data_IF_570675680976
#
_entry.id   IF_570675680976
#
_cell.length_a   1.000
_cell.length_b   1.000
_cell.length_c   1.000
_cell.angle_alpha   90.00
_cell.angle_beta   90.00
_cell.angle_gamma   90.00
#
_symmetry.space_group_name_H-M   'P 1'
#
loop_
_entity.id
_entity.type
_entity.pdbx_description
1 polymer ?
#
# COMPACT_ATOMS: atom_id res chain seq x y z
N UNK A 1 13.03 3.67 0.61
CA UNK A 1 13.05 2.29 0.62
C UNK A 1 11.74 1.60 1.25
N UNK A 2 11.03 1.94 1.76
CA UNK A 2 9.69 1.74 2.40
C UNK A 2 8.66 1.01 1.51
N UNK A 3 8.46 2.46 0.87
CA UNK A 3 7.55 2.27 -0.62
C UNK A 3 7.80 1.27 -1.30
N UNK A 4 9.43 0.40 -1.70
CA UNK A 4 9.96 -0.04 -2.39
C UNK A 4 9.10 -1.71 -1.76
N UNK A 5 9.72 -1.77 -0.78
CA UNK A 5 9.28 -3.23 0.12
C UNK A 5 7.85 -3.10 -0.15
N UNK A 6 7.19 -1.97 0.72
CA UNK A 6 6.09 -2.31 0.27
C UNK A 6 4.97 -2.93 -1.14
N UNK A 7 5.33 -2.39 -2.47
CA UNK A 7 5.52 -2.28 -3.88
C UNK A 7 5.89 -3.82 -3.86
N UNK A 8 6.98 -4.27 -3.93
CA UNK A 8 7.75 -5.51 -4.07
C UNK A 8 7.31 -6.50 -3.06
N UNK A 9 6.77 -6.56 -2.18
CA UNK A 9 6.54 -8.10 -1.36
C UNK A 9 4.95 -7.67 -1.06
N UNK A 10 4.41 -6.91 -0.31
CA UNK A 10 2.84 -6.91 0.25
C UNK A 10 1.98 -6.68 -0.72
N UNK A 11 2.10 -5.71 -2.40
CA UNK A 11 1.43 -5.67 -3.37
C UNK A 11 1.61 -6.73 -4.25
N UNK A 12 2.61 -7.57 -4.49
CA UNK A 12 2.60 -8.67 -5.12
C UNK A 12 1.65 -9.82 -4.80
N UNK A 13 2.19 -9.97 -3.36
CA UNK A 13 1.13 -10.82 -2.86
C UNK A 13 -0.10 -10.61 -2.60
N UNK A 14 -1.15 -9.62 -2.81
CA UNK A 14 -1.88 -8.95 -3.07
C UNK A 14 -2.78 -9.50 -4.52
N UNK A 15 -1.57 -9.09 -5.34
CA UNK A 15 -1.88 -9.71 -7.05
C UNK A 15 -1.87 -11.03 -6.85
N UNK A 16 -1.46 -11.50 -6.32
CA UNK A 16 -1.06 -13.14 -6.62
C UNK A 16 -2.70 -13.40 -5.64
N UNK A 17 -2.92 -13.33 -4.78
CA UNK A 17 -4.35 -13.80 -4.13
C UNK A 17 -5.44 -13.37 -4.21
N UNK A 18 -5.60 -12.17 -4.39
CA UNK A 18 -7.34 -11.20 -4.76
C UNK A 18 -7.09 -10.88 -6.07
N UNK A 19 -6.46 -10.91 -7.05
CA UNK A 19 -6.16 -10.96 -8.49
C UNK A 19 -5.78 -9.00 -8.45
N UNK A 20 -6.23 -8.85 -9.94
CA UNK A 20 -6.22 -7.33 -10.69
C UNK A 20 -6.63 -6.32 -9.53
N UNK A 21 -6.65 -5.09 -10.01
CA UNK A 21 -7.50 -3.83 -9.36
C UNK A 21 -8.74 -4.09 -9.42
N UNK A 22 -9.14 -4.36 -10.41
CA UNK A 22 -10.83 -4.48 -11.16
C UNK A 22 -11.27 -5.73 -10.61
N UNK A 23 -10.37 -6.81 -9.91
CA UNK A 23 -11.43 -8.01 -9.43
C UNK A 23 -11.01 -7.79 -7.55
N UNK A 24 -9.80 -6.75 -6.90
CA UNK A 24 -10.30 -6.92 -5.76
C UNK A 24 -11.35 -5.22 -5.26
N UNK A 25 -11.54 -4.54 -6.43
CA UNK A 25 -12.99 -3.68 -6.20
C UNK A 25 -13.92 -4.87 -5.91
N UNK A 26 -14.26 -5.44 -7.07
CA UNK A 26 -15.79 -6.49 -7.33
C UNK A 26 -15.41 -7.31 -5.97
N UNK A 27 -14.55 -7.81 -5.29
CA UNK A 27 -14.12 -8.44 -4.31
C UNK A 27 -14.80 -7.45 -3.03
N UNK A 28 -14.36 -6.11 -2.76
CA UNK A 28 -14.66 -5.44 -2.21
C UNK A 28 -16.59 -5.23 -2.02
N UNK A 29 -17.24 -4.82 -3.05
CA UNK A 29 -18.89 -4.75 -3.35
C UNK A 29 -19.15 -5.82 -3.26
N UNK A 30 -18.43 -7.13 -3.10
CA UNK A 30 -19.64 -8.49 -2.93
C UNK A 30 -19.95 -8.55 -1.13
N UNK A 31 -21.18 -8.88 -1.20
CA UNK A 31 -21.40 -9.73 0.51
C UNK A 31 -20.62 -10.50 0.88
N UNK A 32 -20.59 -10.97 1.98
CA UNK A 32 -19.65 -11.33 3.12
C UNK A 32 -19.85 -13.13 2.83
N UNK A 33 -19.23 -13.25 1.53
CA UNK A 33 -19.32 -14.98 0.94
C UNK A 33 -17.88 -16.10 1.77
N UNK A 34 -18.32 -17.32 1.49
CA UNK A 34 -16.89 -17.85 2.08
C UNK A 34 -15.77 -17.70 1.19
N UNK A 35 -15.50 -17.03 -0.29
CA UNK A 35 -14.49 -16.80 -1.09
C UNK A 35 -13.91 -15.63 -0.52
N UNK A 36 -14.60 -14.78 -0.28
CA UNK A 36 -13.84 -13.72 0.12
C UNK A 36 -13.20 -13.81 1.70
N UNK A 37 -14.33 -14.47 2.14
CA UNK A 37 -13.27 -14.73 3.62
C UNK A 37 -11.89 -15.50 3.59
N UNK A 38 -12.28 -16.73 2.92
CA UNK A 38 -10.57 -17.42 2.54
C UNK A 38 -9.72 -16.50 1.83
N UNK A 39 -9.88 -15.73 0.62
CA UNK A 39 -9.12 -14.91 0.29
C UNK A 39 -8.43 -13.36 1.10
N UNK A 40 -9.10 -13.25 1.60
CA UNK A 40 -8.81 -12.37 3.04
C UNK A 40 -7.94 -12.61 3.74
N UNK A 41 -8.46 -13.67 4.36
CA UNK A 41 -7.99 -14.63 5.79
C UNK A 41 -6.28 -14.64 4.97
N UNK A 42 -6.50 -15.46 3.64
CA UNK A 42 -5.09 -16.09 3.29
C UNK A 42 -4.33 -14.76 3.17
N UNK A 43 -4.70 -13.77 3.06
CA UNK A 43 -3.42 -12.43 2.59
C UNK A 43 -3.28 -11.84 4.31
N UNK A 44 -4.31 -12.23 5.31
CA UNK A 44 -3.32 -11.48 6.43
C UNK A 44 -2.97 -12.98 7.02
N UNK A 45 -2.91 -13.71 6.65
CA UNK A 45 -2.62 -15.20 7.27
C UNK A 45 -0.58 -14.77 6.85
N UNK A 46 -0.64 -14.82 5.19
CA UNK A 46 0.96 -14.27 4.39
C UNK A 46 1.41 -13.01 4.88
N UNK A 47 0.75 -11.94 5.67
CA UNK A 47 1.18 -10.61 5.34
C UNK A 47 1.52 -11.00 7.14
N UNK A 48 1.29 -11.64 8.13
CA UNK A 48 1.76 -11.65 8.96
C UNK A 48 2.55 -12.41 9.36
N UNK A 49 2.60 -13.66 8.35
CA UNK A 49 4.02 -14.80 8.05
C UNK A 49 5.26 -13.98 7.88
N UNK A 50 5.27 -13.08 6.77
CA UNK A 50 6.31 -12.39 6.24
C UNK A 50 6.44 -11.26 7.31
N UNK A 51 5.55 -10.79 7.95
CA UNK A 51 6.28 -9.61 9.26
C UNK A 51 7.29 -10.54 9.88
N UNK A 52 6.59 -11.74 10.54
CA UNK A 52 7.00 -12.48 11.74
C UNK A 52 8.51 -12.95 11.47
N UNK A 53 8.70 -13.36 10.17
CA UNK A 53 10.01 -13.69 9.36
C UNK A 53 10.72 -12.05 9.85
N UNK A 54 10.46 -11.23 9.14
CA UNK A 54 11.12 -9.55 9.20
C UNK A 54 11.51 -9.63 10.85
N UNK A 55 10.42 -10.11 11.55
CA UNK A 55 10.59 -9.21 12.63
C UNK A 55 11.85 -10.43 13.81
N UNK A 56 11.84 -11.81 13.16
CA UNK A 56 12.92 -12.25 13.63
C UNK A 56 14.11 -12.49 12.96
N UNK A 57 14.34 -12.00 11.92
CA UNK A 57 14.95 -11.49 11.17
C UNK A 57 16.15 -9.88 12.26
N UNK A 58 15.26 -9.17 12.17
CA UNK A 58 15.56 -8.31 12.67
C UNK A 58 16.18 -8.28 14.29
N UNK A 59 15.45 -9.05 14.92
CA UNK A 59 15.76 -8.90 16.42
C UNK A 59 17.23 -10.39 16.41
N UNK A 60 17.55 -10.72 15.35
CA UNK A 60 18.34 -11.70 15.51
C UNK A 60 19.70 -10.92 14.87
N UNK A 61 19.52 -9.74 14.35
CA UNK A 61 20.53 -8.76 13.71
C UNK A 61 20.65 -7.44 15.22
N UNK A 62 19.39 -7.42 16.22
CA UNK A 62 19.88 -6.61 17.76
C UNK A 62 20.88 -7.62 18.77
N UNK A 63 20.27 -8.84 18.47
CA UNK A 63 20.93 -9.76 20.11
C UNK A 63 21.86 -10.50 19.55
N UNK A 64 21.94 -10.62 18.22
CA UNK A 64 22.88 -11.68 17.72
C UNK A 64 22.51 -13.00 17.37
N UNK A 65 22.29 -14.00 16.22
CA UNK A 65 22.05 -15.00 15.35
C UNK A 65 22.01 -16.06 16.64
N UNK A 66 23.53 -16.16 17.46
CA UNK A 66 23.62 -17.59 18.19
C UNK A 66 22.94 -17.35 19.58
N UNK A 67 22.80 -16.01 20.05
CA UNK A 67 22.27 -15.92 20.83
C UNK A 67 20.67 -16.57 20.96
N UNK A 68 19.79 -15.87 19.54
CA UNK A 68 18.70 -15.79 19.60
C UNK A 68 18.34 -17.18 19.45
N UNK A 69 18.97 -18.52 18.60
CA UNK A 69 19.05 -19.61 18.02
C UNK A 69 19.22 -20.62 19.99
N UNK A 70 19.63 -19.60 20.76
CA UNK A 70 19.59 -20.96 21.97
C UNK A 70 18.27 -20.38 22.83
N UNK A 71 18.04 -19.23 22.70
CA UNK A 71 16.34 -18.64 23.49
C UNK A 71 15.40 -19.67 22.36
N UNK A 72 15.33 -19.84 21.21
CA UNK A 72 15.03 -20.73 20.79
C UNK A 72 14.62 -22.21 20.80
N UNK A 73 15.73 -22.88 21.16
CA UNK A 73 15.75 -24.01 21.93
C UNK A 73 15.57 -24.11 22.97
N UNK A 74 15.74 -23.38 24.08
CA UNK A 74 15.82 -23.44 25.61
C UNK A 74 13.74 -22.83 25.66
N UNK A 75 13.20 -22.77 24.41
CA UNK A 75 11.79 -22.34 24.74
C UNK A 75 10.96 -20.71 25.03
N UNK A 76 10.20 -20.21 24.34
CA UNK A 76 9.85 -18.76 24.51
C UNK A 76 9.61 -18.86 26.45
N UNK A 77 8.72 -19.74 26.78
CA UNK A 77 9.33 -19.79 28.30
C UNK A 77 9.68 -19.20 29.41
N UNK A 78 11.25 -19.47 29.02
CA UNK A 78 12.23 -19.28 29.69
C UNK A 78 12.40 -17.89 29.86
N UNK A 79 12.89 -16.93 28.41
CA UNK A 79 13.10 -16.32 27.71
C UNK A 79 12.03 -14.65 27.57
N UNK A 80 11.02 -14.92 28.25
CA UNK A 80 9.59 -14.36 28.24
C UNK A 80 9.98 -12.99 27.60
N UNK A 81 10.16 -12.05 28.23
CA UNK A 81 10.72 -10.65 28.22
C UNK A 81 11.11 -10.63 26.42
N UNK A 82 12.10 -11.58 25.99
CA UNK A 82 12.33 -11.23 24.45
C UNK A 82 11.04 -12.10 23.15
N UNK A 83 11.00 -12.93 23.69
CA UNK A 83 9.15 -13.33 23.45
C UNK A 83 8.32 -12.40 23.20
N UNK A 84 8.12 -11.50 24.23
CA UNK A 84 7.46 -10.46 24.61
C UNK A 84 7.58 -9.46 23.46
N UNK A 85 8.96 -9.05 23.67
CA UNK A 85 9.80 -8.00 22.54
C UNK A 85 9.34 -8.02 20.84
N UNK A 86 9.19 -9.73 20.85
CA UNK A 86 9.20 -10.23 19.46
C UNK A 86 7.97 -10.06 18.85
N UNK A 87 7.00 -10.40 19.91
CA UNK A 87 5.53 -9.92 19.47
C UNK A 87 4.92 -9.01 18.86
N UNK A 88 5.17 -7.79 20.19
CA UNK A 88 5.06 -6.34 20.04
C UNK A 88 5.42 -5.64 18.78
N UNK A 89 6.89 -6.31 18.34
CA UNK A 89 7.49 -5.98 16.77
C UNK A 89 6.77 -6.52 15.59
N UNK A 90 6.33 -7.87 16.08
CA UNK A 90 5.50 -8.23 14.78
C UNK A 90 4.47 -7.34 14.81
N UNK A 91 3.51 -7.28 15.90
CA UNK A 91 2.30 -6.71 15.69
C UNK A 91 2.77 -5.02 15.18
N UNK A 92 3.07 -4.29 15.97
CA UNK A 92 3.52 -3.63 15.13
C UNK A 92 4.21 -2.98 13.61
N UNK A 93 4.91 -3.61 13.26
CA UNK A 93 5.28 -4.29 11.74
C UNK A 93 4.06 -4.62 11.20
N UNK A 94 3.49 -5.41 11.45
CA UNK A 94 2.48 -6.22 10.66
C UNK A 94 0.68 -4.63 10.79
N UNK A 95 0.77 -4.20 11.78
CA UNK A 95 -0.01 -3.13 11.75
C UNK A 95 0.51 -2.14 10.75
N UNK A 96 1.59 -1.61 10.53
CA UNK A 96 2.20 -0.51 9.74
C UNK A 96 2.16 -1.29 8.50
N UNK A 97 2.58 -2.34 7.82
CA UNK A 97 2.34 -2.71 6.31
C UNK A 97 1.50 -3.40 5.89
N UNK A 98 0.37 -3.88 6.61
CA UNK A 98 -1.03 -4.25 6.33
C UNK A 98 -1.88 -3.27 6.42
N UNK A 99 -2.04 -2.21 7.19
CA UNK A 99 -3.36 -0.82 7.53
C UNK A 99 -2.85 -0.03 7.26
N UNK A 100 -1.90 0.49 8.03
CA UNK A 100 -1.19 2.08 7.71
C UNK A 100 -0.53 2.50 6.43
N UNK A 101 0.13 1.51 5.94
CA UNK A 101 0.98 1.18 4.70
C UNK A 101 1.20 3.19 4.35
N UNK A 102 0.61 3.34 3.23
CA UNK A 102 1.52 4.70 2.83
C UNK A 102 0.77 6.28 3.21
N UNK A 103 0.14 6.04 4.32
CA UNK A 103 -0.16 6.73 5.43
C UNK A 103 0.94 7.03 6.49
N UNK A 104 2.29 6.15 6.99
CA UNK A 104 3.06 6.65 7.19
C UNK A 104 3.92 7.37 6.57
N UNK A 105 4.09 7.20 5.19
CA UNK A 105 5.02 8.48 4.68
C UNK A 105 4.23 9.73 4.37
N UNK A 106 2.95 9.85 4.73
CA UNK A 106 2.25 11.63 4.41
C UNK A 106 2.52 12.10 5.77
N UNK A 107 2.20 11.23 6.97
CA UNK A 107 2.01 11.95 8.43
C UNK A 107 2.53 11.82 8.65
N UNK A 108 2.84 10.31 8.96
CA UNK A 108 4.71 10.56 10.26
C UNK A 108 6.04 10.98 9.89
N UNK A 109 6.25 10.15 8.82
CA UNK A 109 7.85 10.40 7.65
C UNK A 109 8.21 11.83 7.52
N UNK A 110 8.95 12.20 8.53
CA UNK A 110 9.69 13.53 8.87
C UNK A 110 10.60 13.74 6.78
N UNK A 111 10.74 12.82 6.72
CA UNK A 111 11.42 12.49 5.09
C UNK A 111 10.53 13.39 4.10
N UNK A 112 9.19 12.47 4.34
CA UNK A 112 7.75 12.72 2.86
C UNK A 112 7.59 14.03 3.26
N UNK A 113 7.58 14.91 4.44
CA UNK A 113 7.00 16.38 4.85
C UNK A 113 8.57 16.73 3.68
N UNK A 114 9.86 16.58 4.40
CA UNK A 114 10.85 17.43 3.67
C UNK A 114 11.44 17.36 2.15
N UNK A 115 10.78 15.77 1.45
CA UNK A 115 10.55 16.34 -0.35
C UNK A 115 9.52 16.84 -0.85
N UNK A 116 8.49 17.27 -0.02
CA UNK A 116 7.66 18.59 -0.34
C UNK A 116 8.31 19.69 -0.66
N UNK A 117 8.96 19.64 0.46
CA UNK A 117 9.41 21.49 0.44
C UNK A 117 10.68 21.24 -0.46
N UNK A 118 10.78 20.56 -0.74
CA UNK A 118 11.99 20.38 -2.21
C UNK A 118 11.94 20.06 -3.14
N UNK A 119 10.64 20.29 -3.63
CA UNK A 119 10.00 20.43 -5.14
C UNK A 119 10.01 22.09 -5.41
N UNK A 120 10.58 22.07 -6.73
CA UNK A 120 10.95 22.98 -7.43
C UNK A 120 9.96 23.44 -8.39
N UNK A 121 10.32 24.55 -8.92
CA UNK A 121 9.66 24.91 -10.43
C UNK A 121 9.84 24.04 -11.36
N UNK A 122 11.22 23.25 -11.73
CA UNK A 122 11.55 22.36 -12.51
C UNK A 122 11.41 20.68 -12.28
N UNK A 123 10.69 21.05 -11.29
CA UNK A 123 10.09 19.42 -10.55
C UNK A 123 8.78 18.64 -11.22
N UNK A 124 9.68 17.92 -11.77
CA UNK A 124 8.60 16.92 -12.86
C UNK A 124 7.27 16.55 -12.02
N UNK A 125 6.26 17.10 -12.01
CA UNK A 125 4.98 16.51 -11.47
C UNK A 125 3.77 16.25 -12.06
N UNK A 126 3.33 15.01 -11.56
CA UNK A 126 1.88 14.45 -12.48
C UNK A 126 0.72 15.27 -11.98
N UNK A 127 0.25 15.96 -12.96
CA UNK A 127 -1.02 17.10 -11.92
C UNK A 127 -2.38 17.06 -13.47
N UNK A 128 -3.01 17.25 -13.16
CA UNK A 128 -4.17 16.98 -13.66
C UNK A 128 -4.20 18.06 -14.55
N UNK A 129 -4.66 18.62 -15.93
CA UNK A 129 -4.37 19.82 -16.65
C UNK A 129 -5.72 20.48 -17.34
N UNK A 130 -6.47 20.93 -16.21
CA UNK A 130 -8.00 21.78 -16.15
C UNK A 130 -8.06 22.04 -17.54
N UNK A 131 -7.30 22.82 -18.13
CA UNK A 131 -7.17 23.56 -19.39
C UNK A 131 -7.35 22.86 -20.50
N UNK A 132 -7.07 21.30 -20.25
CA UNK A 132 -7.19 20.78 -21.11
C UNK A 132 -8.53 19.79 -21.00
N UNK A 133 -8.59 19.28 -20.51
CA UNK A 133 -9.73 18.51 -19.66
C UNK A 133 -11.00 19.15 -19.44
N UNK A 134 -11.18 20.59 -19.35
CA UNK A 134 -12.61 21.48 -18.66
C UNK A 134 -12.81 22.70 -19.48
N UNK A 135 -13.46 22.27 -20.91
CA UNK A 135 -13.26 23.53 -21.75
C UNK A 135 -14.16 24.23 -21.32
N UNK A 136 -14.62 25.63 -22.17
CA UNK A 136 -15.82 26.11 -21.79
C UNK A 136 -17.10 26.07 -21.67
N UNK A 137 -17.85 24.26 -21.87
CA UNK A 137 -18.73 23.93 -21.69
C UNK A 137 -18.32 21.97 -20.54
N UNK A 138 -17.19 22.68 -19.65
CA UNK A 138 -17.29 21.78 -18.42
C UNK A 138 -16.65 20.04 -19.00
N UNK A 139 -16.49 19.62 -18.26
CA UNK A 139 -15.48 18.14 -18.36
C UNK A 139 -16.59 17.59 -19.02
N UNK A 140 -15.89 16.53 -20.27
CA UNK A 140 -16.57 15.73 -21.28
C UNK A 140 -16.66 14.30 -21.27
N UNK A 141 -17.18 13.46 -20.67
CA UNK A 141 -16.22 11.89 -21.18
C UNK A 141 -15.91 11.67 -22.40
N UNK A 142 -14.16 11.20 -22.61
CA UNK A 142 -13.98 10.60 -23.70
C UNK A 142 -14.98 9.85 -24.38
N UNK A 143 -15.35 10.04 -25.91
CA UNK A 143 -15.98 9.19 -27.02
C UNK A 143 -14.90 8.91 -27.80
N UNK A 144 -14.79 7.37 -28.29
CA UNK A 144 -13.81 6.70 -29.04
C UNK A 144 -13.91 7.88 -31.09
N UNK A 145 -15.30 7.91 -31.07
CA UNK A 145 -15.64 8.62 -32.25
C UNK A 145 -15.46 10.24 -32.91
N UNK A 146 -15.36 10.71 -31.47
CA UNK A 146 -15.18 12.38 -31.34
C UNK A 146 -13.90 12.72 -31.63
N UNK A 147 -13.53 13.89 -32.09
CA UNK A 147 -12.42 14.94 -32.71
C UNK A 147 -11.75 15.75 -31.87
N UNK A 148 -10.95 14.97 -30.78
CA UNK A 148 -10.93 15.32 -29.03
C UNK A 148 -10.38 17.08 -29.40
N UNK A 149 -9.68 17.49 -30.65
CA UNK A 149 -9.17 18.58 -30.84
C UNK A 149 -9.67 20.10 -31.00
N UNK A 150 -11.25 19.76 -31.41
CA UNK A 150 -11.88 19.96 -31.94
C UNK A 150 -12.94 20.48 -31.13
N UNK A 151 -13.47 20.10 -29.85
CA UNK A 151 -13.99 19.92 -29.02
C UNK A 151 -13.45 20.49 -27.53
N UNK A 152 -12.48 20.69 -27.48
CA UNK A 152 -11.72 20.77 -26.11
C UNK A 152 -11.79 19.77 -25.42
N UNK A 153 -11.92 18.56 -25.62
CA UNK A 153 -12.34 17.52 -24.89
C UNK A 153 -11.28 16.85 -23.99
N UNK A 154 -10.75 16.76 -22.84
CA UNK A 154 -10.01 16.06 -22.36
C UNK A 154 -9.56 14.33 -22.67
N UNK A 155 -8.71 13.73 -22.31
CA UNK A 155 -8.60 11.99 -22.14
C UNK A 155 -9.36 11.26 -21.22
N UNK A 156 -9.86 12.00 -20.27
CA UNK A 156 -10.43 10.92 -19.22
C UNK A 156 -11.74 10.49 -19.91
N UNK A 157 -11.74 8.95 -19.09
CA UNK A 157 -13.21 8.13 -19.62
C UNK A 157 -14.18 8.35 -17.82
N UNK A 158 -13.57 9.22 -17.31
CA UNK A 158 -14.67 8.74 -15.69
C UNK A 158 -14.78 7.82 -15.61
N UNK A 159 -13.28 6.68 -15.36
CA UNK A 159 -13.54 5.79 -14.73
C UNK A 159 -13.42 5.24 -13.34
N UNK A 160 -13.05 6.55 -12.76
CA UNK A 160 -12.78 6.77 -11.22
C UNK A 160 -11.49 6.29 -10.30
N UNK A 161 -10.67 5.16 -11.55
CA UNK A 161 -9.44 4.55 -10.83
C UNK A 161 -8.44 5.24 -10.22
N UNK A 162 -8.06 6.52 -10.81
CA UNK A 162 -7.03 7.16 -10.09
C UNK A 162 -7.80 7.89 -8.83
N UNK A 163 -8.63 8.03 -8.29
CA UNK A 163 -9.28 8.38 -7.26
C UNK A 163 -9.09 6.99 -6.45
N UNK A 164 -9.41 6.09 -6.65
CA UNK A 164 -9.70 5.05 -5.85
C UNK A 164 -8.07 4.24 -5.50
N UNK A 165 -7.31 4.65 -6.19
CA UNK A 165 -5.85 4.71 -6.00
C UNK A 165 -5.39 5.38 -5.01
N UNK A 166 -5.56 6.61 -5.28
CA UNK A 166 -4.85 7.85 -4.07
C UNK A 166 -5.12 7.34 -3.33
N UNK A 167 -3.80 7.54 -2.74
CA UNK A 167 -3.32 7.15 -0.81
C UNK A 167 -3.98 8.62 -0.56
N UNK A 168 -4.31 9.89 -0.63
CA UNK A 168 -4.79 11.13 0.16
C UNK A 168 -6.03 11.08 -0.21
N UNK A 169 -7.06 10.61 -0.84
CA UNK A 169 -7.88 10.45 -1.14
C UNK A 169 -8.45 12.21 -2.13
N UNK A 170 -7.71 12.29 -2.79
CA UNK A 170 -8.30 13.53 -3.70
C UNK A 170 -8.61 13.27 -4.74
N UNK A 171 -9.82 13.85 -5.24
CA UNK A 171 -10.76 14.23 -5.88
C UNK A 171 -10.23 14.07 -7.27
N UNK A 172 -9.59 13.85 -8.41
CA UNK A 172 -8.68 13.95 -9.71
C UNK A 172 -9.28 14.40 -10.67
#
# INVERSE_FOLDING_TARGET
>A
PQTIFLEMVFRRVEYAIEGDRNAQMKLDKQEWNAEKIRKKGLKWFVFFMISFIVSNVFLAYLIGSDQLLVEIKEGPLKHLNTFVALLIFTSVFYFVFAWFREQVCIIACPYGRLQGVLLDNKSIVVAYDYKRGEGENGRKKFRKNEDRKALGNGDCIDCFQCVHVCPTNIDI
#
